data_IF_062443856474
#
_entry.id   IF_062443856474
#
_cell.length_a   1.000
_cell.length_b   1.000
_cell.length_c   1.000
_cell.angle_alpha   90.00
_cell.angle_beta   90.00
_cell.angle_gamma   90.00
#
_symmetry.space_group_name_H-M   'P 1'
#
loop_
_entity.id
_entity.type
_entity.pdbx_description
1 polymer ?
#
# COMPACT_ATOMS: atom_id res chain seq x y z
N UNK A 1 -18.86 6.51 -14.24
CA UNK A 1 -17.82 6.80 -13.56
C UNK A 1 -17.15 5.83 -12.64
N UNK A 2 -18.23 4.99 -11.60
CA UNK A 2 -18.31 4.12 -10.86
C UNK A 2 -16.99 3.01 -11.11
N UNK A 3 -17.27 2.71 -12.29
CA UNK A 3 -16.16 1.54 -13.13
C UNK A 3 -15.06 1.68 -12.97
N UNK A 4 -14.82 3.34 -13.06
CA UNK A 4 -13.14 3.79 -13.47
C UNK A 4 -12.60 3.95 -12.13
N UNK A 5 -13.78 4.21 -11.08
CA UNK A 5 -13.63 4.54 -9.14
C UNK A 5 -12.97 3.03 -8.97
N UNK A 6 -13.14 2.08 -8.93
CA UNK A 6 -13.27 0.72 -8.82
C UNK A 6 -11.54 0.38 -9.30
N UNK A 7 -11.37 0.29 -10.91
CA UNK A 7 -10.68 -0.15 -11.57
C UNK A 7 -9.11 0.92 -10.60
N UNK A 8 -9.46 1.93 -10.68
CA UNK A 8 -8.39 2.89 -9.71
C UNK A 8 -8.15 2.49 -8.83
N UNK A 9 -8.33 2.43 -7.68
CA UNK A 9 -8.15 1.98 -6.41
C UNK A 9 -7.31 0.39 -6.62
N UNK A 10 -8.00 -0.69 -7.50
CA UNK A 10 -7.22 -2.11 -7.64
C UNK A 10 -5.69 -1.45 -8.17
N UNK A 11 -5.98 -0.53 -9.30
CA UNK A 11 -4.65 -0.28 -9.85
C UNK A 11 -3.70 0.48 -9.07
N UNK A 12 -4.20 1.23 -8.29
CA UNK A 12 -3.44 2.26 -7.12
C UNK A 12 -2.95 1.23 -6.30
N UNK A 13 -3.05 -0.10 -5.79
CA UNK A 13 -2.62 -1.13 -4.98
C UNK A 13 -2.27 -2.02 -5.28
N UNK A 14 -2.20 -2.59 -6.29
CA UNK A 14 -1.31 -3.06 -7.02
C UNK A 14 -0.13 -2.39 -7.57
N UNK A 15 -0.10 -1.29 -8.30
CA UNK A 15 0.95 -0.41 -8.37
C UNK A 15 2.27 -0.11 -7.32
N UNK A 16 1.27 0.25 -5.75
CA UNK A 16 2.08 0.54 -4.85
C UNK A 16 2.93 -0.88 -4.38
N UNK A 17 2.46 -2.08 -4.18
CA UNK A 17 3.16 -3.07 -4.11
C UNK A 17 4.11 -3.49 -4.82
N UNK A 18 3.70 -3.17 -6.37
CA UNK A 18 4.89 -3.90 -7.26
C UNK A 18 6.03 -2.39 -7.15
N UNK A 19 5.68 -1.56 -6.59
CA UNK A 19 6.80 -0.57 -6.57
C UNK A 19 7.55 -0.48 -5.37
N UNK A 20 7.13 -0.41 -3.93
CA UNK A 20 7.96 -0.13 -3.04
C UNK A 20 8.04 -1.65 -2.79
N UNK A 21 7.30 -2.69 -2.98
CA UNK A 21 7.92 -4.34 -1.98
C UNK A 21 8.67 -4.97 -3.46
N UNK A 22 8.08 -4.97 -4.90
CA UNK A 22 9.00 -5.66 -5.66
C UNK A 22 10.22 -4.98 -6.18
N UNK A 23 9.66 -3.60 -6.72
CA UNK A 23 11.24 -3.01 -7.26
C UNK A 23 11.74 -2.05 -6.30
N UNK A 24 11.23 -1.41 -5.70
CA UNK A 24 12.37 -0.41 -5.03
C UNK A 24 13.05 -1.37 -3.16
N UNK A 25 11.73 -1.57 -2.77
CA UNK A 25 12.43 -2.29 -1.13
C UNK A 25 13.94 -3.17 -1.51
N UNK A 26 14.21 -3.55 -2.84
CA UNK A 26 15.68 -5.19 -2.90
C UNK A 26 16.67 -3.73 -3.10
N UNK A 27 16.05 -2.77 -4.18
CA UNK A 27 17.20 -1.41 -3.80
C UNK A 27 17.55 -0.66 -2.92
N UNK A 28 16.54 -0.56 -1.78
CA UNK A 28 16.74 -0.04 -0.70
C UNK A 28 17.57 -1.23 0.44
N UNK A 29 17.54 -2.43 -0.45
CA UNK A 29 18.06 -3.20 0.82
C UNK A 29 19.99 -2.79 0.63
N UNK A 30 20.21 -2.95 -0.84
CA UNK A 30 21.65 -2.37 -1.44
C UNK A 30 22.34 -0.83 -0.74
N UNK A 31 21.09 0.11 -0.84
CA UNK A 31 21.95 1.29 0.69
C UNK A 31 21.55 1.14 1.83
N UNK A 32 20.77 0.59 2.12
CA UNK A 32 20.15 0.78 4.12
C UNK A 32 20.48 -0.65 5.06
N UNK A 33 20.88 -1.46 3.94
CA UNK A 33 20.73 -3.07 4.52
C UNK A 33 19.62 -3.43 5.44
N UNK A 34 20.01 -3.71 6.75
CA UNK A 34 19.11 -3.93 7.62
C UNK A 34 18.02 -2.96 7.97
N UNK A 35 18.40 -1.51 7.57
CA UNK A 35 17.49 -0.63 7.87
C UNK A 35 16.52 -0.41 6.54
N UNK A 36 16.33 -1.29 5.47
CA UNK A 36 15.90 -1.13 4.37
C UNK A 36 14.14 -0.82 4.41
N UNK A 37 13.58 -1.93 5.42
CA UNK A 37 12.00 -1.59 5.82
C UNK A 37 11.25 -0.52 5.91
N UNK A 38 12.88 -0.01 7.09
CA UNK A 38 12.69 1.70 7.57
C UNK A 38 12.03 2.72 6.25
N UNK A 39 13.38 2.77 5.86
CA UNK A 39 13.50 3.49 4.68
C UNK A 39 12.30 3.47 3.31
N UNK A 40 12.02 2.20 3.11
CA UNK A 40 10.99 1.70 2.06
C UNK A 40 9.23 2.34 3.01
N UNK A 41 9.40 1.85 4.54
CA UNK A 41 7.80 2.05 4.98
C UNK A 41 7.71 3.79 5.20
N UNK A 42 8.86 4.81 5.70
CA UNK A 42 9.08 6.43 5.68
C UNK A 42 8.86 6.82 4.38
N UNK A 43 9.66 6.16 2.85
CA UNK A 43 9.39 6.76 1.66
C UNK A 43 7.58 6.25 1.16
N UNK A 44 7.10 5.10 1.59
CA UNK A 44 5.62 4.77 1.01
C UNK A 44 4.76 6.12 2.03
N UNK A 45 5.02 6.40 3.69
CA UNK A 45 4.19 7.24 4.03
C UNK A 45 4.21 8.86 3.29
N UNK A 46 5.45 9.22 2.99
CA UNK A 46 5.89 10.32 2.50
C UNK A 46 5.60 10.53 1.31
N UNK A 47 5.31 9.82 0.42
CA UNK A 47 4.43 9.56 -0.97
C UNK A 47 3.10 10.56 -0.62
N UNK A 48 2.36 10.04 0.70
CA UNK A 48 0.89 10.67 0.94
C UNK A 48 0.83 11.94 1.66
N UNK A 49 2.13 12.68 1.60
CA UNK A 49 2.49 14.41 2.16
C UNK A 49 1.06 15.38 2.18
N UNK A 50 0.91 15.13 0.76
CA UNK A 50 -0.06 15.96 -0.03
C UNK A 50 -1.75 15.35 1.19
N UNK A 51 -1.87 14.66 1.54
CA UNK A 51 -2.72 14.11 2.57
C UNK A 51 -2.29 13.63 3.67
N UNK A 52 -2.07 15.18 4.39
CA UNK A 52 -0.99 14.43 5.79
C UNK A 52 -1.10 14.50 6.88
N UNK A 53 -2.59 14.98 7.02
CA UNK A 53 -3.40 14.21 8.43
C UNK A 53 -3.53 12.26 8.13
N UNK A 54 -3.46 11.83 7.13
CA UNK A 54 -3.36 10.03 7.53
C UNK A 54 -1.91 10.04 7.27
N UNK A 55 -0.83 10.35 7.64
CA UNK A 55 0.43 10.35 7.36
C UNK A 55 0.78 9.66 8.95
N UNK A 56 0.28 10.10 9.86
CA UNK A 56 0.16 9.19 11.42
C UNK A 56 0.24 7.68 11.10
N UNK A 57 -1.30 7.71 10.57
CA UNK A 57 -1.66 6.09 10.50
C UNK A 57 -0.62 5.26 9.30
N UNK A 58 -0.32 6.27 7.93
CA UNK A 58 0.33 5.25 7.07
C UNK A 58 1.78 5.03 7.35
N UNK A 59 2.43 5.37 8.36
CA UNK A 59 3.61 5.63 9.02
C UNK A 59 3.58 3.83 9.52
N UNK A 60 2.85 3.10 10.28
CA UNK A 60 3.20 2.38 10.73
C UNK A 60 2.59 1.16 9.94
N UNK A 61 1.82 1.47 9.07
CA UNK A 61 1.24 0.66 8.01
C UNK A 61 2.49 0.16 7.01
N UNK A 62 2.92 1.27 6.13
CA UNK A 62 4.25 1.25 5.75
C UNK A 62 5.41 0.54 6.02
N UNK A 63 5.87 0.95 7.37
CA UNK A 63 6.77 0.09 8.14
C UNK A 63 6.26 -1.77 8.28
N UNK A 64 4.98 -1.59 8.92
CA UNK A 64 4.76 -2.89 9.46
C UNK A 64 4.47 -4.16 7.80
N UNK A 65 4.18 -3.75 6.48
CA UNK A 65 4.23 -3.63 4.96
C UNK A 65 4.90 -4.17 4.97
N UNK A 66 6.26 -2.95 5.04
CA UNK A 66 7.72 -3.38 4.51
C UNK A 66 8.46 -4.24 5.44
N UNK A 67 8.71 -4.73 6.68
CA UNK A 67 9.02 -5.46 7.28
C UNK A 67 8.42 -7.00 7.89
N UNK A 68 6.93 -7.22 7.54
CA UNK A 68 6.96 -8.56 7.42
C UNK A 68 6.73 -8.86 6.06
N UNK A 69 6.03 -8.21 5.25
CA UNK A 69 5.87 -8.77 3.94
C UNK A 69 7.47 -8.44 2.70
N UNK A 70 7.78 -8.05 2.91
CA UNK A 70 9.38 -7.80 2.62
C UNK A 70 10.42 -9.13 2.62
N UNK A 71 10.60 -9.73 3.60
CA UNK A 71 11.35 -10.80 3.20
C UNK A 71 10.60 -11.85 2.78
N UNK A 72 9.13 -12.15 3.08
CA UNK A 72 8.71 -13.33 2.36
C UNK A 72 8.45 -13.38 0.98
N UNK A 73 9.04 -12.27 0.14
CA UNK A 73 8.94 -11.93 -1.33
C UNK A 73 7.96 -12.45 -1.97
N UNK A 74 6.78 -12.47 -1.49
CA UNK A 74 5.46 -13.17 -2.00
C UNK A 74 4.04 -11.33 -2.25
N UNK A 75 4.73 -11.32 -3.32
CA UNK A 75 3.56 -10.25 -3.99
C UNK A 75 2.51 -10.04 -3.39
N UNK A 76 1.90 -10.97 -3.95
CA UNK A 76 0.03 -11.26 -3.81
C UNK A 76 0.12 -11.39 -2.54
N UNK A 77 0.83 -11.54 -1.41
CA UNK A 77 0.76 -11.47 -0.13
C UNK A 77 0.82 -10.15 0.67
N UNK A 78 1.96 -8.85 -0.28
CA UNK A 78 1.81 -7.73 0.21
C UNK A 78 0.61 -6.99 -0.25
N UNK A 79 0.55 -7.43 -1.43
CA UNK A 79 -1.12 -6.87 -2.07
C UNK A 79 -2.36 -7.13 -1.34
N UNK A 80 -2.58 -8.35 -0.78
CA UNK A 80 -3.69 -8.60 0.39
C UNK A 80 -3.25 -7.92 1.21
N UNK A 81 -2.49 -8.03 2.34
CA UNK A 81 -2.29 -6.90 3.31
C UNK A 81 -2.18 -5.62 3.35
N UNK A 82 -1.98 -5.19 2.56
CA UNK A 82 -2.55 -3.79 2.25
C UNK A 82 -3.63 -3.39 1.83
N UNK A 83 -4.53 -4.68 1.06
CA UNK A 83 -6.22 -4.28 1.06
C UNK A 83 -6.46 -4.20 2.26
N UNK A 84 -6.24 -5.30 3.22
CA UNK A 84 -6.97 -5.42 4.32
C UNK A 84 -6.38 -4.07 5.38
N UNK A 85 -5.51 -3.49 5.67
CA UNK A 85 -5.26 -2.49 5.99
C UNK A 85 -5.48 -1.10 5.77
N UNK A 86 -5.61 -0.78 4.86
CA UNK A 86 -6.30 0.62 3.83
C UNK A 86 -7.04 1.23 3.13
N UNK A 87 -7.61 0.12 1.90
CA UNK A 87 -8.65 -0.05 1.11
C UNK A 87 -9.96 -0.29 1.30
N UNK A 88 -10.16 -1.55 2.69
CA UNK A 88 -11.39 -2.45 2.10
C UNK A 88 -12.60 -1.15 2.41
N UNK A 89 -12.66 -0.19 3.05
CA UNK A 89 -13.97 0.22 3.58
C UNK A 89 -14.51 1.05 1.99
N UNK A 90 -13.44 1.76 1.38
CA UNK A 90 -13.42 2.56 0.11
C UNK A 90 -14.02 1.35 -0.82
N UNK A 91 -13.83 0.30 -1.15
CA UNK A 91 -13.51 -0.97 -1.55
C UNK A 91 -15.01 -1.28 -1.52
N UNK A 92 -15.33 -1.44 -0.35
CA UNK A 92 -16.98 -2.09 -0.33
C UNK A 92 -17.93 -0.83 -0.33
N UNK A 93 -17.55 0.43 -0.26
CA UNK A 93 -18.58 1.90 0.05
C UNK A 93 -18.82 1.41 -1.74
N UNK A 94 -17.71 1.62 -2.93
CA UNK A 94 -17.77 1.98 -4.28
C UNK A 94 -18.05 0.29 -4.69
N UNK A 95 -18.44 -0.62 -4.10
CA UNK A 95 -19.07 -1.79 -4.24
C UNK A 95 -20.91 -1.54 -3.81
N UNK A 96 -20.73 -1.00 -2.64
CA UNK A 96 -22.23 -1.17 -2.38
C UNK A 96 -23.45 0.16 -3.45
N UNK A 97 -22.51 1.25 -3.88
CA UNK A 97 -23.10 1.88 -4.38
C UNK A 97 -23.48 1.36 -6.33
N UNK A 98 -22.37 0.76 -6.58
CA UNK A 98 -22.23 -0.05 -7.52
C UNK A 98 -23.58 -1.13 -7.56
N UNK A 99 -23.90 -1.77 -6.61
CA UNK A 99 -25.23 -2.54 -6.31
C UNK A 99 -26.52 -1.47 -5.98
N UNK A 100 -25.89 -0.08 -5.77
CA UNK A 100 -27.40 0.70 -5.42
C UNK A 100 -27.90 0.87 -4.15
N UNK A 101 -26.96 -0.12 -2.88
CA UNK A 101 -27.59 0.08 -1.51
C UNK A 101 -27.03 0.48 -0.50
N UNK A 102 -26.45 2.02 -1.26
CA UNK A 102 -25.83 3.20 -0.13
C UNK A 102 -26.38 4.20 -0.34
#
# INVERSE_FOLDING_TARGET
MYRFIILGFILNMIGEELYYRAALLPKMRAVFGKGDWVANGIGFAAKHLYYWWRVPFLVPAGLGLAFYFGPMRSLPLAILAHWLTGEIILFFLGIAELLGVS
#
